data_IF_251376497875
#
_entry.id   IF_251376497875
#
_cell.length_a   1.000
_cell.length_b   1.000
_cell.length_c   1.000
_cell.angle_alpha   90.00
_cell.angle_beta   90.00
_cell.angle_gamma   90.00
#
_symmetry.space_group_name_H-M   'P 1'
#
loop_
_entity.id
_entity.type
_entity.pdbx_description
1 polymer ?
#
# COMPACT_ATOMS: atom_id res chain seq x y z
N UNK A 1 -7.13 -1.22 -4.53
CA UNK A 1 -6.45 -0.11 -3.78
C UNK A 1 -7.29 1.18 -2.88
N UNK A 2 -6.92 1.10 -1.41
CA UNK A 2 -7.61 2.31 -0.94
C UNK A 2 -7.50 3.68 -1.44
N UNK A 3 -8.02 4.60 -1.93
CA UNK A 3 -7.57 5.61 -1.98
C UNK A 3 -7.73 6.60 -0.91
N UNK A 4 -6.72 7.57 -0.69
CA UNK A 4 -6.76 8.45 0.68
C UNK A 4 -6.55 9.86 0.10
N UNK A 5 -7.06 11.09 0.80
CA UNK A 5 -6.80 12.39 0.38
C UNK A 5 -6.67 13.05 1.98
N UNK A 6 -5.88 13.63 2.30
CA UNK A 6 -5.96 15.39 3.01
C UNK A 6 -5.84 16.12 2.46
N UNK A 7 -6.40 17.42 3.16
CA UNK A 7 -6.53 18.78 2.69
C UNK A 7 -6.60 20.09 3.66
N UNK A 8 -5.46 20.51 4.03
CA UNK A 8 -5.94 21.24 5.07
C UNK A 8 -6.72 22.39 5.16
N UNK A 9 -6.43 22.84 3.71
CA UNK A 9 -8.39 23.93 3.25
C UNK A 9 -9.64 22.65 2.80
N UNK A 10 -10.72 22.95 3.21
CA UNK A 10 -11.51 22.30 1.92
C UNK A 10 -11.81 22.99 1.36
N UNK A 11 -11.91 24.21 1.14
CA UNK A 11 -12.13 24.89 -0.05
C UNK A 11 -11.50 24.55 -1.24
N UNK A 12 -12.81 24.45 -2.23
CA UNK A 12 -12.44 23.47 -3.23
C UNK A 12 -12.13 22.71 -3.44
N UNK A 13 -12.64 21.56 -2.99
CA UNK A 13 -12.04 20.06 -2.75
C UNK A 13 -12.52 19.56 -3.92
N UNK A 14 -11.68 19.21 -5.12
CA UNK A 14 -12.21 18.79 -6.40
C UNK A 14 -13.29 17.67 -6.47
N UNK A 15 -13.65 16.96 -7.57
CA UNK A 15 -14.32 15.97 -7.86
C UNK A 15 -13.63 14.60 -7.23
N UNK A 16 -14.39 13.78 -6.00
CA UNK A 16 -13.96 12.35 -5.59
C UNK A 16 -14.04 11.45 -6.31
N UNK A 17 -14.86 11.83 -7.53
CA UNK A 17 -14.99 9.99 -7.98
C UNK A 17 -14.03 9.13 -8.34
N UNK A 18 -12.99 9.85 -8.87
CA UNK A 18 -11.65 9.27 -9.41
C UNK A 18 -11.24 8.20 -7.76
N UNK A 19 -11.12 8.93 -6.41
CA UNK A 19 -11.02 8.26 -5.58
C UNK A 19 -11.87 7.20 -4.75
N UNK A 20 -13.41 7.13 -5.57
CA UNK A 20 -14.49 6.44 -4.86
C UNK A 20 -14.43 5.12 -5.57
N UNK A 21 -13.25 5.65 -6.94
CA UNK A 21 -13.34 4.14 -7.79
C UNK A 21 -12.02 3.61 -7.39
N UNK A 22 -11.22 3.94 -6.44
CA UNK A 22 -10.05 3.25 -5.56
C UNK A 22 -10.63 1.99 -4.62
N UNK A 23 -11.80 2.17 -4.13
CA UNK A 23 -12.21 1.26 -2.95
C UNK A 23 -13.92 1.43 -3.24
N UNK A 24 -14.62 0.16 -4.00
CA UNK A 24 -15.74 0.19 -4.11
C UNK A 24 -16.90 -0.15 -3.05
N UNK A 25 -15.86 -0.39 -1.94
CA UNK A 25 -16.59 -1.07 -0.53
C UNK A 25 -16.82 -0.11 0.80
N UNK A 26 -16.41 1.22 0.66
CA UNK A 26 -16.97 2.18 1.59
C UNK A 26 -16.38 3.66 0.82
N UNK A 27 -17.13 4.78 1.13
CA UNK A 27 -16.62 5.83 1.19
C UNK A 27 -16.32 6.66 2.65
N UNK A 28 -15.59 7.56 3.09
CA UNK A 28 -16.02 8.03 4.07
C UNK A 28 -15.17 9.51 4.10
N UNK A 29 -15.49 10.71 5.04
CA UNK A 29 -14.95 12.06 4.54
C UNK A 29 -15.60 12.62 5.81
N UNK A 30 -14.68 13.64 6.41
CA UNK A 30 -14.62 14.08 7.54
C UNK A 30 -13.86 15.55 7.04
N UNK A 31 -14.72 16.47 8.07
CA UNK A 31 -13.84 17.92 8.34
C UNK A 31 -13.59 18.06 9.71
N UNK A 32 -12.64 18.19 10.25
CA UNK A 32 -12.55 18.84 11.86
C UNK A 32 -10.95 19.83 11.54
N UNK A 33 -10.92 20.31 13.04
CA UNK A 33 -9.62 21.08 13.26
C UNK A 33 -8.21 20.96 12.60
N UNK A 34 -8.31 19.68 12.33
CA UNK A 34 -7.00 19.17 11.50
C UNK A 34 -6.95 19.53 10.32
N UNK A 35 -8.41 19.48 9.56
CA UNK A 35 -8.43 19.45 7.70
C UNK A 35 -9.33 18.51 7.77
N UNK A 36 -9.12 18.75 6.43
CA UNK A 36 -10.29 17.53 5.91
C UNK A 36 -9.88 16.49 5.16
N UNK A 37 -10.25 14.84 5.33
CA UNK A 37 -9.87 13.82 5.60
C UNK A 37 -11.00 13.23 4.38
N UNK A 38 -10.44 12.43 2.99
CA UNK A 38 -11.17 11.47 2.77
C UNK A 38 -10.50 10.07 2.03
N UNK A 39 -11.57 8.83 2.63
CA UNK A 39 -10.84 7.37 2.24
C UNK A 39 -12.42 6.41 1.53
N UNK A 40 -11.30 6.43 0.91
CA UNK A 40 -12.17 4.99 -0.24
C UNK A 40 -11.23 3.87 0.25
N UNK A 41 -12.48 2.64 0.64
CA UNK A 41 -12.42 1.45 1.39
C UNK A 41 -12.28 0.67 0.22
N UNK A 42 -11.21 -0.40 0.34
CA UNK A 42 -11.03 -1.38 -0.35
C UNK A 42 -10.35 -2.68 0.75
N UNK A 43 -11.44 -3.64 1.17
CA UNK A 43 -10.74 -4.17 2.06
C UNK A 43 -10.10 -6.01 1.85
N UNK A 44 -8.99 -5.81 1.91
CA UNK A 44 -8.04 -7.03 1.82
C UNK A 44 -7.87 -7.56 2.72
N UNK A 45 -7.40 -6.99 3.52
CA UNK A 45 -7.09 -8.32 5.40
C UNK A 45 -7.99 -7.82 6.50
N UNK A 46 -7.96 -8.39 7.19
CA UNK A 46 -7.80 -7.95 8.62
C UNK A 46 -9.23 -7.11 9.05
N UNK A 47 -10.65 -7.09 8.37
CA UNK A 47 -11.71 -6.68 8.60
C UNK A 47 -12.17 -5.04 8.15
N UNK A 48 -13.20 -4.67 8.39
CA UNK A 48 -13.70 -3.24 7.91
C UNK A 48 -13.42 -2.49 9.09
N UNK A 49 -11.95 -1.74 8.99
CA UNK A 49 -11.85 -0.58 10.03
C UNK A 49 -11.86 0.82 8.96
N UNK A 50 -12.35 1.48 9.51
CA UNK A 50 -13.04 3.19 8.81
C UNK A 50 -12.17 3.92 9.31
N UNK A 51 -11.58 4.31 8.11
CA UNK A 51 -10.60 5.80 7.98
C UNK A 51 -11.16 6.99 7.30
N UNK A 52 -11.08 8.53 7.87
CA UNK A 52 -10.05 8.60 8.85
C UNK A 52 -9.80 7.51 10.05
N UNK A 53 -8.87 7.25 10.55
CA UNK A 53 -8.70 6.65 11.65
C UNK A 53 -8.28 7.21 12.86
N UNK A 54 -9.01 7.56 13.92
CA UNK A 54 -8.58 8.17 14.77
C UNK A 54 -7.78 7.66 16.18
N UNK A 55 -6.46 8.11 16.09
CA UNK A 55 -5.94 7.61 17.29
C UNK A 55 -5.92 8.07 18.56
N UNK A 56 -5.36 8.04 19.49
CA UNK A 56 -5.36 8.87 20.77
C UNK A 56 -4.66 10.37 20.41
N UNK A 57 -3.70 10.22 19.66
CA UNK A 57 -2.90 11.52 19.49
C UNK A 57 -2.88 12.28 17.99
N UNK A 58 -3.66 11.72 17.06
CA UNK A 58 -3.86 12.18 15.85
C UNK A 58 -4.98 11.42 14.44
N UNK A 59 -5.16 11.74 13.51
CA UNK A 59 -5.56 11.00 12.05
C UNK A 59 -4.89 10.21 11.44
N UNK A 60 -5.23 9.15 11.53
CA UNK A 60 -4.57 8.82 10.26
C UNK A 60 -5.53 7.93 8.88
N UNK A 61 -4.69 8.36 7.75
CA UNK A 61 -5.39 7.59 6.32
C UNK A 61 -4.09 6.90 6.23
N UNK A 62 -4.41 5.37 5.56
CA UNK A 62 -3.82 4.46 5.22
C UNK A 62 -4.19 3.86 4.15
N UNK A 63 -3.32 2.99 3.45
CA UNK A 63 -3.87 2.84 1.91
C UNK A 63 -2.25 1.71 1.61
N UNK A 64 -2.44 0.22 1.65
CA UNK A 64 -1.59 -0.35 1.61
C UNK A 64 -1.98 -1.65 2.72
N UNK A 65 -0.53 -2.69 2.93
CA UNK A 65 0.00 -3.89 3.19
C UNK A 65 1.19 -3.49 4.41
N UNK A 66 0.88 -4.05 5.60
CA UNK A 66 2.00 -4.23 6.49
C UNK A 66 2.64 -5.70 6.92
N UNK A 67 3.97 -6.22 6.57
CA UNK A 67 4.44 -7.41 6.30
C UNK A 67 4.85 -7.96 7.57
N UNK A 68 5.36 -7.30 8.79
CA UNK A 68 5.90 -7.45 9.97
C UNK A 68 4.56 -6.96 10.87
N UNK A 69 3.44 -6.66 10.60
CA UNK A 69 2.30 -6.58 11.66
C UNK A 69 2.53 -7.63 12.39
N UNK A 70 0.93 -7.51 13.19
CA UNK A 70 0.91 -8.18 14.61
C UNK A 70 -0.73 -9.35 13.88
N UNK A 71 -1.06 -9.51 12.59
CA UNK A 71 -2.22 -10.92 12.02
C UNK A 71 -3.59 -9.40 12.31
N UNK A 72 -4.04 -8.32 12.40
CA UNK A 72 -4.95 -8.11 12.68
C UNK A 72 -5.62 -6.87 11.17
N UNK A 73 -6.23 -5.85 11.48
CA UNK A 73 -6.20 -4.82 10.54
C UNK A 73 -4.93 -3.95 10.63
N UNK A 74 -4.14 -3.95 9.91
CA UNK A 74 -2.92 -2.24 9.67
C UNK A 74 -3.47 -1.12 9.84
N UNK A 75 -4.57 -0.82 9.40
CA UNK A 75 -5.09 0.28 9.76
C UNK A 75 -4.81 0.73 11.40
N UNK A 76 -5.74 -0.11 12.28
CA UNK A 76 -5.90 -0.26 13.33
C UNK A 76 -4.52 -0.36 14.55
N UNK A 77 -3.83 -1.58 13.91
CA UNK A 77 -2.39 -1.69 14.26
C UNK A 77 -1.65 -0.45 14.40
N UNK A 78 -1.51 0.07 13.57
CA UNK A 78 -0.57 1.22 13.11
C UNK A 78 -0.73 2.44 13.96
N UNK A 79 -2.19 2.57 13.76
CA UNK A 79 -2.88 4.25 14.57
C UNK A 79 -3.18 3.81 16.02
N UNK A 80 -2.61 3.20 16.41
CA UNK A 80 -2.52 2.74 17.98
C UNK A 80 -1.26 2.85 18.43
N UNK A 81 0.30 3.09 17.77
CA UNK A 81 1.18 3.05 17.42
C UNK A 81 1.37 4.26 17.73
N UNK A 82 1.20 5.22 16.87
CA UNK A 82 1.53 6.42 16.74
C UNK A 82 1.21 7.42 17.36
N UNK A 83 2.14 8.19 17.61
CA UNK A 83 1.77 9.05 18.98
C UNK A 83 1.76 10.60 18.49
N UNK A 84 1.86 11.65 19.47
CA UNK A 84 2.26 13.02 19.31
C UNK A 84 3.60 13.25 18.84
N UNK A 85 4.42 12.25 19.76
CA UNK A 85 6.09 12.52 19.56
C UNK A 85 6.36 12.01 18.18
N UNK A 86 7.19 13.00 17.44
CA UNK A 86 7.34 13.27 16.15
C UNK A 86 8.54 11.92 16.04
N UNK A 87 9.24 12.33 16.67
CA UNK A 87 10.46 11.24 16.84
C UNK A 87 10.07 9.76 16.97
N UNK A 88 9.30 9.51 17.70
CA UNK A 88 8.96 8.22 18.21
C UNK A 88 7.90 7.61 16.63
N UNK A 89 7.60 8.83 16.27
CA UNK A 89 6.08 8.70 14.79
C UNK A 89 7.43 8.37 13.61
N UNK A 90 8.39 8.85 13.83
CA UNK A 90 9.33 8.23 12.42
C UNK A 90 10.12 7.06 12.73
N UNK A 91 10.52 6.77 14.11
CA UNK A 91 10.73 5.75 14.33
C UNK A 91 10.05 4.13 14.02
N UNK A 92 8.48 4.36 14.46
CA UNK A 92 7.89 3.36 13.83
C UNK A 92 7.53 3.38 12.46
N UNK A 93 7.65 4.68 11.77
CA UNK A 93 7.53 4.74 10.41
C UNK A 93 8.88 3.53 9.52
N UNK A 94 10.00 4.35 9.97
CA UNK A 94 11.13 3.34 9.75
C UNK A 94 10.93 1.75 10.17
N UNK A 95 10.49 1.45 10.84
CA UNK A 95 10.84 -0.21 10.97
C UNK A 95 9.68 -0.95 9.65
N UNK A 96 8.70 -0.14 9.31
CA UNK A 96 7.69 -0.70 8.82
C UNK A 96 8.29 -1.41 7.42
N UNK A 97 7.59 -2.91 7.23
CA UNK A 97 8.32 -3.93 6.26
C UNK A 97 6.50 -3.46 5.88
N UNK A 98 6.80 -3.43 4.61
CA UNK A 98 5.17 -3.41 3.46
C UNK A 98 5.29 -2.48 2.34
N UNK A 99 3.97 -2.60 1.65
CA UNK A 99 3.79 -1.88 0.26
C UNK A 99 2.55 -1.09 1.13
N UNK A 100 2.84 0.63 1.58
CA UNK A 100 1.95 1.31 1.82
C UNK A 100 2.40 2.92 1.44
N UNK A 101 1.27 3.70 1.50
CA UNK A 101 1.03 4.94 1.94
C UNK A 101 0.41 5.45 3.00
N UNK A 102 0.56 6.24 3.65
CA UNK A 102 0.63 7.32 5.23
C UNK A 102 0.28 8.17 5.06
N UNK A 103 -0.91 9.08 5.29
CA UNK A 103 -0.85 10.84 6.14
C UNK A 103 -1.43 10.71 7.79
N UNK A 104 -0.13 10.68 8.71
CA UNK A 104 -0.64 11.28 9.75
C UNK A 104 -0.80 12.64 10.33
N UNK A 105 -1.91 13.18 10.70
CA UNK A 105 -1.86 14.30 10.96
C UNK A 105 -2.30 14.31 12.73
N UNK A 106 -1.50 15.37 13.36
CA UNK A 106 -1.37 15.74 14.88
C UNK A 106 -1.94 17.34 14.78
N UNK A 107 -1.66 17.89 16.05
CA UNK A 107 -1.89 19.12 16.48
C UNK A 107 -0.96 19.91 15.97
N UNK A 108 0.80 19.25 15.61
CA UNK A 108 1.56 20.04 15.44
C UNK A 108 2.34 19.72 14.42
N UNK A 109 2.13 18.63 13.51
CA UNK A 109 2.55 18.16 12.34
C UNK A 109 1.74 17.61 11.41
N UNK A 110 1.89 17.48 10.26
CA UNK A 110 1.92 16.33 9.26
C UNK A 110 2.76 15.14 9.02
N UNK A 111 2.22 14.04 8.89
CA UNK A 111 4.16 12.90 8.33
C UNK A 111 2.73 12.88 7.42
N UNK A 112 3.78 12.30 6.28
CA UNK A 112 3.37 11.74 5.19
C UNK A 112 4.50 10.88 4.31
N UNK A 113 4.25 9.68 4.17
CA UNK A 113 5.51 8.67 3.12
C UNK A 113 5.03 7.55 2.83
N UNK A 114 5.37 7.38 1.37
CA UNK A 114 5.21 5.73 1.18
C UNK A 114 6.31 5.15 1.44
N UNK A 115 5.76 4.17 0.73
CA UNK A 115 6.73 2.50 1.63
C UNK A 115 8.43 2.82 0.73
N UNK A 116 9.18 1.98 1.51
CA UNK A 116 10.65 2.08 0.98
C UNK A 116 11.26 2.61 -0.88
N UNK A 117 10.13 1.74 -1.30
CA UNK A 117 10.39 1.53 -3.13
C UNK A 117 9.09 2.61 -3.94
N UNK A 118 8.65 3.29 -3.13
CA UNK A 118 7.65 4.26 -3.59
C UNK A 118 6.10 3.69 -3.97
N UNK A 119 5.83 1.91 -4.00
CA UNK A 119 5.07 1.30 -4.74
C UNK A 119 3.44 1.56 -4.57
N UNK A 120 3.44 2.01 -3.04
CA UNK A 120 1.76 3.31 -2.97
C UNK A 120 2.38 4.49 -3.26
N UNK A 121 2.56 5.42 -4.05
CA UNK A 121 3.45 6.32 -3.82
C UNK A 121 2.11 7.61 -3.68
N UNK A 122 2.36 8.76 -2.96
CA UNK A 122 1.15 9.57 -2.92
C UNK A 122 1.35 10.87 -3.62
N UNK A 123 0.64 12.16 -4.24
CA UNK A 123 1.24 13.16 -5.02
C UNK A 123 0.63 13.98 -4.03
N UNK A 124 1.63 15.35 -4.02
CA UNK A 124 0.91 16.70 -3.06
C UNK A 124 1.49 17.53 -3.58
N UNK A 125 0.63 18.88 -3.11
CA UNK A 125 0.97 19.98 -3.53
C UNK A 125 1.25 20.73 -1.79
N UNK A 126 2.15 21.84 -2.00
CA UNK A 126 2.49 22.20 -0.60
C UNK A 126 3.02 23.80 -1.58
N UNK A 127 2.69 24.47 -0.13
CA UNK A 127 2.99 25.72 -0.44
C UNK A 127 2.91 26.58 1.33
N UNK A 128 4.07 27.13 1.29
CA UNK A 128 4.70 27.31 2.96
C UNK A 128 3.53 29.06 2.94
N UNK A 129 3.66 29.82 1.53
CA UNK A 129 3.59 30.97 1.70
C UNK A 129 2.54 31.22 2.34
N UNK A 130 1.14 30.63 1.51
CA UNK A 130 -0.11 30.05 1.62
C UNK A 130 -0.72 29.24 2.53
N UNK A 131 0.40 28.60 3.47
CA UNK A 131 0.16 27.66 4.42
C UNK A 131 -0.91 26.32 3.74
N UNK A 132 -0.75 25.93 2.87
CA UNK A 132 -1.81 24.83 1.96
C UNK A 132 -0.76 23.67 1.66
N UNK A 133 -1.74 22.95 1.93
CA UNK A 133 -0.64 21.07 1.33
C UNK A 133 -2.11 20.22 1.21
N UNK A 134 -2.10 19.86 0.26
CA UNK A 134 -3.13 18.73 -0.08
C UNK A 134 -2.41 17.57 -0.45
N UNK A 135 -2.45 15.94 -0.14
CA UNK A 135 -1.75 15.27 -0.27
C UNK A 135 -2.92 13.86 -0.82
N UNK A 136 -2.90 13.41 -1.95
CA UNK A 136 -3.71 12.26 -2.29
C UNK A 136 -2.94 11.16 -2.77
N UNK A 137 -3.54 10.19 -2.99
CA UNK A 137 -3.16 8.85 -3.89
C UNK A 137 -3.68 8.83 -4.88
N UNK A 138 -4.04 10.20 -5.52
CA UNK A 138 -4.74 10.12 -6.98
C UNK A 138 -4.33 11.49 -7.50
N UNK A 139 -3.38 11.48 -8.39
CA UNK A 139 -2.38 13.07 -8.73
C UNK A 139 -3.36 14.04 -9.60
N UNK A 140 -4.67 13.57 -10.13
CA UNK A 140 -5.49 14.41 -10.51
C UNK A 140 -6.19 15.60 -9.38
N UNK A 141 -6.31 14.91 -8.48
CA UNK A 141 -7.45 15.58 -6.91
C UNK A 141 -6.31 16.75 -6.59
N UNK A 142 -5.25 16.36 -6.60
CA UNK A 142 -3.68 17.59 -6.21
C UNK A 142 -3.67 18.26 -7.75
N UNK A 143 -3.75 17.99 -8.61
CA UNK A 143 -3.63 18.61 -9.65
C UNK A 143 -5.15 19.52 -10.06
N UNK A 144 -6.06 18.95 -10.29
CA UNK A 144 -7.33 19.80 -10.44
C UNK A 144 -7.20 21.08 -9.46
N UNK A 145 -6.92 20.45 -7.96
CA UNK A 145 -7.13 22.06 -6.60
C UNK A 145 -6.08 23.39 -7.07
N UNK A 146 -4.64 22.97 -7.21
CA UNK A 146 -3.43 23.63 -7.40
C UNK A 146 -2.92 23.77 -8.83
N UNK A 147 -3.02 23.11 -9.53
CA UNK A 147 -2.81 23.33 -11.05
C UNK A 147 -1.26 22.32 -11.11
N UNK A 148 -0.61 21.99 -9.99
CA UNK A 148 0.45 21.23 -9.98
C UNK A 148 0.44 20.34 -8.62
N UNK A 149 0.87 19.10 -8.83
CA UNK A 149 1.29 18.06 -8.12
C UNK A 149 2.84 17.33 -8.29
N UNK A 150 3.69 17.17 -7.11
CA UNK A 150 4.57 16.24 -7.08
C UNK A 150 4.29 15.22 -6.39
N UNK A 151 4.93 14.39 -6.64
CA UNK A 151 4.80 12.98 -6.11
C UNK A 151 5.80 12.69 -4.62
N UNK A 152 5.56 11.66 -3.65
CA UNK A 152 6.70 11.84 -3.01
C UNK A 152 7.61 10.62 -3.86
N UNK A 153 8.95 11.05 -2.82
CA UNK A 153 10.73 9.89 -3.39
C UNK A 153 10.28 8.84 -2.74
N UNK A 154 11.39 7.80 -3.54
CA UNK A 154 11.39 6.54 -2.26
C UNK A 154 12.28 6.65 -1.17
N UNK A 155 11.88 6.13 -0.41
CA UNK A 155 12.92 6.06 0.75
C UNK A 155 12.57 7.34 1.82
N UNK A 156 11.57 8.25 1.74
CA UNK A 156 11.56 9.39 2.49
C UNK A 156 10.31 9.77 3.06
N UNK A 157 10.68 9.97 4.24
CA UNK A 157 9.35 10.46 5.16
C UNK A 157 9.43 12.39 4.89
N UNK A 158 7.78 12.57 4.50
CA UNK A 158 7.71 13.71 4.39
C UNK A 158 7.00 14.40 6.10
N UNK A 159 7.73 15.65 6.78
CA UNK A 159 7.45 16.22 7.96
C UNK A 159 7.24 17.68 7.71
N UNK A 160 5.63 17.86 7.95
CA UNK A 160 5.25 19.46 8.04
C UNK A 160 5.11 19.82 9.29
N UNK A 161 5.63 21.00 10.17
CA UNK A 161 5.28 21.53 11.26
C UNK A 161 4.50 22.48 11.30
N UNK A 162 3.75 22.22 11.71
CA UNK A 162 2.18 23.27 11.53
C UNK A 162 2.43 24.39 12.07
N UNK A 163 3.08 24.71 12.71
CA UNK A 163 3.57 26.10 13.43
C UNK A 163 4.20 27.21 12.42
N UNK A 164 4.94 26.49 11.98
CA UNK A 164 6.25 27.28 11.11
C UNK A 164 5.67 27.19 9.92
N UNK A 165 4.55 26.11 9.65
CA UNK A 165 4.77 25.42 8.24
C UNK A 165 5.87 25.63 6.87
N UNK A 166 6.88 24.87 7.54
CA UNK A 166 8.11 24.61 6.95
C UNK A 166 7.82 22.89 6.89
N UNK A 167 8.97 22.34 6.07
CA UNK A 167 8.91 21.20 5.21
C UNK A 167 10.31 20.21 5.77
N UNK A 168 10.14 19.66 6.00
CA UNK A 168 11.28 18.76 6.57
C UNK A 168 11.52 17.26 5.78
N UNK A 169 12.68 16.56 5.46
CA UNK A 169 12.76 15.44 4.16
C UNK A 169 13.17 14.65 5.47
N UNK A 170 12.96 13.77 5.72
CA UNK A 170 13.99 12.59 6.63
C UNK A 170 14.10 11.38 5.73
N UNK A 171 15.17 10.59 5.32
CA UNK A 171 15.80 9.69 5.25
C UNK A 171 15.05 8.55 6.24
N UNK A 172 14.14 7.79 5.25
CA UNK A 172 13.60 6.20 5.83
C UNK A 172 14.77 5.41 5.90
N UNK A 173 15.14 5.00 5.40
CA UNK A 173 16.36 3.71 5.56
C UNK A 173 17.40 3.85 5.26
N UNK A 174 18.61 3.80 5.81
CA UNK A 174 20.03 3.66 5.31
C UNK A 174 20.50 2.31 4.93
N UNK A 175 20.37 2.06 3.62
CA UNK A 175 20.79 0.62 3.07
C UNK A 175 22.83 0.48 2.94
N UNK A 176 22.88 -0.48 3.42
CA UNK A 176 24.12 -0.79 3.26
C UNK A 176 24.04 -1.74 1.88
N UNK A 177 24.58 -0.95 0.68
CA UNK A 177 24.89 -1.83 -0.83
C UNK A 177 26.52 -2.67 -0.61
N UNK A 178 27.25 -2.61 0.25
CA UNK A 178 28.44 -3.45 0.14
C UNK A 178 27.96 -4.81 -0.26
N UNK A 179 28.26 -5.22 -1.10
CA UNK A 179 27.43 -6.70 -1.25
C UNK A 179 29.02 -7.10 -1.92
N UNK A 180 29.07 -8.19 -0.67
CA UNK A 180 30.96 -9.13 -0.65
C UNK A 180 30.25 -10.46 -0.60
N UNK A 181 29.10 -10.50 -0.81
CA UNK A 181 29.19 -12.67 -0.63
C UNK A 181 29.01 -13.01 -1.58
N UNK A 182 29.49 -14.22 -2.25
CA UNK A 182 29.12 -15.24 -2.99
C UNK A 182 28.32 -16.16 -2.68
N UNK A 183 27.69 -15.95 -1.12
CA UNK A 183 26.41 -16.94 -0.79
C UNK A 183 25.30 -16.41 -1.06
N UNK A 184 24.43 -17.31 -1.85
CA UNK A 184 23.05 -17.23 -2.28
C UNK A 184 22.16 -17.73 -1.40
N UNK A 185 22.73 -18.61 -0.41
CA UNK A 185 21.55 -19.17 0.69
C UNK A 185 20.71 -18.09 1.56
N UNK A 186 21.42 -17.19 2.25
CA UNK A 186 21.01 -15.56 2.47
C UNK A 186 19.75 -15.44 1.87
N UNK A 187 20.10 -14.93 0.42
CA UNK A 187 18.85 -14.03 -0.89
C UNK A 187 17.36 -15.06 -0.30
N UNK A 188 18.00 -16.71 -0.57
CA UNK A 188 16.53 -17.83 -1.03
C UNK A 188 16.22 -17.53 0.76
N UNK A 189 16.93 -17.83 1.81
CA UNK A 189 16.26 -17.51 2.55
C UNK A 189 15.13 -16.39 3.02
N UNK A 190 15.67 -15.23 2.98
CA UNK A 190 14.68 -14.24 2.70
C UNK A 190 14.06 -14.09 2.07
N UNK A 191 14.18 -14.53 0.76
CA UNK A 191 12.82 -14.83 0.01
C UNK A 191 11.75 -15.76 0.52
N UNK A 192 12.07 -16.73 1.01
CA UNK A 192 11.31 -17.83 1.44
C UNK A 192 10.44 -17.29 2.74
N UNK A 193 11.50 -16.29 3.77
CA UNK A 193 10.27 -15.43 4.39
C UNK A 193 9.30 -14.41 4.00
N UNK A 194 10.13 -13.59 2.95
CA UNK A 194 8.96 -12.41 2.22
C UNK A 194 7.74 -13.21 2.03
N UNK A 195 8.14 -14.36 1.01
CA UNK A 195 6.66 -15.14 0.49
C UNK A 195 6.15 -15.40 1.65
N UNK A 196 6.20 -16.11 2.56
CA UNK A 196 5.51 -16.68 3.90
C UNK A 196 4.66 -15.32 4.50
N UNK A 197 5.58 -14.45 4.90
CA UNK A 197 4.96 -13.44 5.59
C UNK A 197 3.60 -12.48 4.69
N UNK A 198 3.61 -13.06 3.56
CA UNK A 198 2.56 -12.37 2.71
C UNK A 198 1.63 -13.18 2.07
N UNK A 199 2.05 -14.40 2.40
CA UNK A 199 0.86 -15.35 1.51
C UNK A 199 0.18 -15.89 3.58
N UNK A 200 -1.32 -15.35 3.08
CA UNK A 200 -2.72 -16.01 4.21
C UNK A 200 -3.60 -16.86 3.15
N UNK A 201 -3.37 -18.44 3.86
CA UNK A 201 -3.94 -19.42 3.00
C UNK A 201 -5.75 -19.13 2.95
N UNK A 202 -6.15 -18.25 3.57
CA UNK A 202 -7.94 -18.35 3.47
C UNK A 202 -8.35 -17.50 2.42
N UNK A 203 -7.10 -16.03 2.22
CA UNK A 203 -7.60 -15.21 1.25
C UNK A 203 -6.65 -14.82 0.07
N UNK A 204 -5.25 -15.56 0.20
CA UNK A 204 -3.95 -15.46 -0.56
C UNK A 204 -4.43 -16.40 -2.19
N UNK A 205 -4.58 -15.71 -3.32
CA UNK A 205 -4.54 -16.64 -3.89
C UNK A 205 -2.58 -16.24 -5.47
N UNK A 206 -2.11 -17.33 -5.66
CA UNK A 206 -0.99 -17.18 -6.58
C UNK A 206 -1.39 -17.26 -7.98
N UNK A 207 -0.83 -16.55 -8.97
CA UNK A 207 -0.68 -16.74 -9.93
C UNK A 207 0.08 -18.05 -10.41
N UNK A 208 -0.71 -18.99 -11.54
CA UNK A 208 0.08 -20.43 -11.86
C UNK A 208 0.81 -19.67 -13.39
N UNK A 209 1.97 -20.06 -14.09
CA UNK A 209 2.31 -19.52 -15.03
C UNK A 209 3.38 -20.64 -15.17
N UNK A 210 3.56 -20.79 -16.57
CA UNK A 210 5.13 -21.21 -17.08
C UNK A 210 6.24 -20.36 -17.03
N UNK A 211 6.07 -19.29 -16.25
CA UNK A 211 7.16 -18.44 -15.94
C UNK A 211 8.11 -18.77 -14.62
N UNK A 212 9.12 -18.53 -14.73
CA UNK A 212 10.46 -18.68 -13.57
C UNK A 212 9.52 -18.00 -12.04
N UNK A 213 9.99 -17.03 -12.51
CA UNK A 213 8.93 -16.07 -10.86
C UNK A 213 7.71 -16.26 -10.46
N UNK A 214 6.58 -16.64 -11.31
CA UNK A 214 5.12 -17.67 -10.88
C UNK A 214 5.83 -18.69 -10.07
N UNK A 215 6.76 -19.30 -10.67
CA UNK A 215 7.34 -20.97 -10.89
C UNK A 215 8.29 -21.16 -9.21
N UNK A 216 8.71 -20.06 -8.93
CA UNK A 216 9.80 -19.98 -7.59
C UNK A 216 8.58 -19.47 -6.61
N UNK A 217 7.83 -18.19 -6.56
CA UNK A 217 6.90 -18.09 -5.85
C UNK A 217 5.81 -19.21 -5.07
N UNK A 218 5.15 -20.14 -5.85
CA UNK A 218 4.67 -21.09 -5.92
C UNK A 218 5.32 -22.08 -5.08
N UNK A 219 6.71 -22.80 -5.48
CA UNK A 219 7.10 -23.58 -4.73
C UNK A 219 8.22 -23.07 -3.19
N UNK A 220 7.93 -22.00 -3.28
CA UNK A 220 8.11 -21.25 -2.11
C UNK A 220 7.34 -21.48 -0.91
N UNK A 221 6.25 -21.02 -1.49
CA UNK A 221 4.74 -20.70 -1.29
C UNK A 221 4.59 -22.26 -0.47
N UNK A 222 4.81 -23.60 -1.07
CA UNK A 222 4.46 -24.92 -0.94
C UNK A 222 5.18 -25.38 0.04
N UNK A 223 6.27 -24.84 0.00
CA UNK A 223 7.33 -25.66 1.27
C UNK A 223 7.56 -24.74 2.17
N UNK A 224 5.72 -23.80 2.95
CA UNK A 224 5.48 -23.52 4.12
C UNK A 224 3.85 -24.29 4.11
N UNK A 225 2.85 -24.08 3.18
CA UNK A 225 1.62 -24.19 3.40
C UNK A 225 1.47 -25.59 2.15
N UNK A 226 0.57 -26.45 2.54
CA UNK A 226 0.39 -27.53 1.70
C UNK A 226 -0.71 -27.74 0.96
N UNK A 227 -1.51 -26.62 0.60
CA UNK A 227 -2.96 -26.24 -0.09
C UNK A 227 -2.47 -24.92 -0.46
N UNK A 228 -2.37 -24.63 -1.64
CA UNK A 228 -2.09 -23.39 -2.38
C UNK A 228 -3.42 -22.88 -3.53
N UNK A 229 -4.01 -22.28 -2.84
CA UNK A 229 -5.07 -21.62 -4.11
C UNK A 229 -3.99 -21.11 -5.19
N UNK A 230 -4.66 -21.65 -6.73
CA UNK A 230 -3.70 -20.98 -8.09
C UNK A 230 -4.65 -20.58 -8.83
N UNK A 231 -4.66 -19.67 -9.75
CA UNK A 231 -5.11 -18.88 -11.17
C UNK A 231 -4.37 -19.20 -12.20
N UNK A 232 -4.66 -19.83 -13.33
CA UNK A 232 -4.06 -19.79 -14.10
C UNK A 232 -4.81 -19.33 -15.78
N UNK A 233 -4.13 -18.85 -16.35
CA UNK A 233 -4.85 -18.90 -17.94
C UNK A 233 -3.82 -19.45 -18.58
N UNK A 234 -4.11 -20.47 -19.17
CA UNK A 234 -3.08 -21.54 -20.25
C UNK A 234 -3.04 -20.94 -21.35
N UNK A 235 -3.76 -20.85 -22.01
CA UNK A 235 -3.55 -19.61 -23.37
C UNK A 235 -2.51 -19.32 -24.04
N UNK A 236 -1.81 -18.65 -23.48
CA UNK A 236 -0.22 -18.40 -23.77
C UNK A 236 1.01 -19.11 -23.21
N UNK A 237 0.51 -20.03 -22.24
CA UNK A 237 1.59 -20.50 -21.37
C UNK A 237 2.32 -22.27 -22.40
N UNK A 238 3.39 -22.17 -21.66
CA UNK A 238 3.87 -23.21 -22.40
C UNK A 238 2.80 -25.07 -21.26
N UNK A 239 2.33 -25.79 -22.13
CA UNK A 239 0.87 -27.00 -21.69
C UNK A 239 1.56 -27.52 -20.97
N UNK A 240 2.92 -28.12 -21.18
CA UNK A 240 3.43 -29.25 -20.28
C UNK A 240 3.75 -28.78 -19.23
N UNK A 241 4.48 -27.49 -19.03
CA UNK A 241 4.96 -26.95 -17.58
C UNK A 241 3.75 -26.64 -16.94
N UNK A 242 2.80 -26.38 -17.53
CA UNK A 242 1.43 -25.93 -16.22
C UNK A 242 0.79 -27.22 -16.26
N UNK A 243 0.97 -28.71 -17.12
CA UNK A 243 0.11 -29.46 -16.68
C UNK A 243 1.04 -30.22 -15.33
N UNK A 244 2.03 -30.26 -15.21
CA UNK A 244 3.34 -30.49 -14.34
C UNK A 244 3.03 -30.00 -13.20
N UNK A 245 2.98 -28.77 -13.01
CA UNK A 245 2.51 -27.62 -11.83
C UNK A 245 1.12 -27.80 -11.13
N UNK A 246 0.10 -27.86 -12.50
CA UNK A 246 -1.40 -28.36 -11.98
C UNK A 246 -1.25 -29.79 -10.61
N UNK A 247 -0.59 -30.47 -11.38
CA UNK A 247 -0.27 -32.05 -10.68
C UNK A 247 0.20 -31.62 -8.83
N UNK A 248 0.89 -30.29 -8.80
CA UNK A 248 1.66 -30.24 -7.60
C UNK A 248 0.29 -29.15 -7.01
N UNK A 249 -0.01 -27.83 -7.23
CA UNK A 249 -0.94 -27.36 -7.41
C UNK A 249 -2.47 -27.15 -7.34
N UNK A 250 -3.57 -26.83 -6.28
CA UNK A 250 -4.77 -26.98 -6.53
C UNK A 250 -5.01 -25.92 -7.52
N UNK A 251 -5.33 -25.42 -8.70
CA UNK A 251 -5.34 -24.48 -9.54
C UNK A 251 -6.78 -24.64 -10.23
N UNK A 252 -7.79 -23.19 -10.48
CA UNK A 252 -8.44 -22.76 -11.29
C UNK A 252 -8.04 -22.19 -12.10
N UNK A 253 -8.44 -23.24 -13.60
CA UNK A 253 -8.19 -22.84 -14.71
C UNK A 253 -9.30 -21.71 -15.06
N UNK A 254 -8.64 -20.40 -15.77
CA UNK A 254 -9.66 -19.72 -16.10
C UNK A 254 -10.08 -20.22 -17.91
N UNK A 255 -11.43 -20.21 -17.96
CA UNK A 255 -11.61 -20.61 -19.48
C UNK A 255 -12.26 -20.01 -20.64
N UNK A 256 -12.39 -18.79 -20.22
CA UNK A 256 -12.83 -17.67 -21.07
C UNK A 256 -12.74 -16.37 -20.72
N UNK A 257 -13.31 -15.21 -21.93
CA UNK A 257 -12.95 -13.75 -21.37
C UNK A 257 -14.07 -13.51 -20.07
N UNK A 258 -15.12 -14.07 -19.78
CA UNK A 258 -16.32 -13.78 -19.08
C UNK A 258 -15.82 -14.03 -17.56
N UNK A 259 -15.03 -15.39 -17.28
CA UNK A 259 -14.12 -15.89 -16.01
C UNK A 259 -13.13 -14.73 -15.65
N UNK A 260 -12.24 -14.52 -16.84
CA UNK A 260 -11.54 -13.55 -16.88
C UNK A 260 -11.97 -12.35 -16.21
N UNK A 261 -13.19 -11.66 -16.73
CA UNK A 261 -13.51 -10.26 -16.75
C UNK A 261 -13.96 -10.31 -15.09
N UNK A 262 -14.70 -11.29 -14.50
CA UNK A 262 -15.01 -11.80 -13.19
C UNK A 262 -13.59 -11.01 -12.07
N UNK A 263 -12.79 -11.78 -12.27
CA UNK A 263 -11.48 -12.04 -11.52
C UNK A 263 -10.53 -10.83 -12.44
N UNK A 264 -10.68 -10.20 -13.52
CA UNK A 264 -10.19 -8.85 -14.14
C UNK A 264 -10.42 -8.12 -12.65
N UNK A 265 -11.76 -7.87 -12.71
CA UNK A 265 -12.12 -6.68 -11.33
C UNK A 265 -11.23 -6.61 -10.18
N UNK A 266 -11.10 -8.29 -9.91
CA UNK A 266 -10.16 -8.53 -8.39
C UNK A 266 -8.48 -8.10 -8.98
N UNK A 267 -7.98 -8.36 -10.17
CA UNK A 267 -6.86 -8.13 -10.45
C UNK A 267 -5.88 -6.80 -10.93
N UNK A 268 -7.23 -5.80 -11.46
CA UNK A 268 -6.81 -4.75 -11.92
C UNK A 268 -7.01 -3.63 -10.80
N UNK A 269 -7.26 -4.34 -9.75
CA UNK A 269 -7.83 -3.09 -8.51
C UNK A 269 -5.84 -3.29 -7.29
N UNK A 270 -4.98 -3.97 -8.31
CA UNK A 270 -4.03 -4.81 -7.73
C UNK A 270 -2.40 -3.97 -9.07
N UNK A 271 -3.08 -3.77 -9.61
CA UNK A 271 -2.13 -3.30 -10.55
C UNK A 271 -2.53 -1.74 -11.03
N UNK A 272 -1.77 -0.71 -11.18
CA UNK A 272 -1.85 0.48 -11.43
C UNK A 272 -2.06 0.42 -13.18
N UNK A 273 -3.14 1.00 -13.75
CA UNK A 273 -3.46 1.45 -14.90
C UNK A 273 -2.20 2.15 -15.74
N UNK A 274 -1.38 1.76 -16.61
CA UNK A 274 -0.66 2.36 -17.03
C UNK A 274 -1.49 4.11 -17.58
#
# INVERSE_FOLDING_TARGET
MCGILFSQDSNKIPDLSLLKQRGPEGFNEQENDLGYFAHSMLNTIGGNVKQPYHGKHGVLLYNGSVYNGTGGNDTAWLGSRLDDNLENTIEIIKVLNGEFALIYVTNDHIVFCADHFNQRNLWFYFDQSSKQITISSIPDIVHQKHGVSWHTNENKIYVIDKKTFSIDIVTNKIWDLQQGTNHFDYVIEEFEKAVKNRYIPETSTNLLSSGFDSGVINCATHKFFKEIDCVCDPTYEVKETIKERMQIHKAVVLKNEDDYREKEVMFNEILPSD
#
